data_IF_000992038823
#
_entry.id   IF_000992038823
#
_cell.length_a   1.000
_cell.length_b   1.000
_cell.length_c   1.000
_cell.angle_alpha   90.00
_cell.angle_beta   90.00
_cell.angle_gamma   90.00
#
_symmetry.space_group_name_H-M   'P 1'
#
loop_
_entity.id
_entity.type
_entity.pdbx_description
1 polymer ?
#
# COMPACT_ATOMS: atom_id res chain seq x y z
N UNK A 1 4.19 9.25 -5.49
CA UNK A 1 2.57 9.78 -5.36
C UNK A 1 2.25 10.36 -4.36
N UNK A 2 1.08 11.29 -4.47
CA UNK A 2 0.96 12.31 -3.01
C UNK A 2 -0.79 11.38 -3.14
N UNK A 3 -1.24 10.98 -3.86
CA UNK A 3 -2.66 9.71 -3.69
C UNK A 3 -2.27 8.88 -5.28
N UNK A 4 -3.21 7.83 -4.61
CA UNK A 4 -2.98 6.40 -6.06
C UNK A 4 -4.89 6.41 -5.72
N UNK A 5 -5.37 6.33 -7.55
CA UNK A 5 -6.50 6.40 -7.33
C UNK A 5 -6.20 4.88 -8.63
N UNK A 6 -6.67 3.59 -8.27
CA UNK A 6 -6.79 2.32 -9.41
C UNK A 6 -7.60 2.67 -10.23
N UNK A 7 -7.65 2.31 -11.51
CA UNK A 7 -8.72 1.95 -12.53
C UNK A 7 -10.00 0.68 -11.42
N UNK A 8 -10.99 0.60 -12.00
CA UNK A 8 -11.89 -0.23 -11.75
C UNK A 8 -11.29 -1.56 -12.18
N UNK A 9 -11.59 -2.27 -10.89
CA UNK A 9 -11.40 -3.67 -10.60
C UNK A 9 -12.63 -4.78 -10.44
N UNK A 10 -12.71 -5.56 -11.09
CA UNK A 10 -13.91 -6.17 -11.56
C UNK A 10 -13.63 -7.46 -10.43
N UNK A 11 -14.52 -7.66 -9.57
CA UNK A 11 -14.35 -8.60 -8.34
C UNK A 11 -14.81 -9.98 -8.78
N UNK A 12 -14.51 -10.52 -8.68
CA UNK A 12 -15.14 -12.14 -9.76
C UNK A 12 -15.52 -12.94 -8.30
N UNK A 13 -16.30 -12.29 -7.69
CA UNK A 13 -17.46 -12.76 -6.27
C UNK A 13 -18.58 -12.58 -6.51
N UNK A 14 -18.98 -11.08 -7.16
CA UNK A 14 -20.43 -10.82 -7.12
C UNK A 14 -21.18 -12.47 -7.31
N UNK A 15 -22.49 -12.51 -6.30
CA UNK A 15 -23.64 -13.27 -6.09
C UNK A 15 -22.97 -14.75 -7.20
N UNK A 16 -22.34 -15.82 -6.38
CA UNK A 16 -22.08 -16.73 -6.21
C UNK A 16 -20.38 -17.31 -6.41
N UNK A 17 -19.48 -15.94 -6.31
CA UNK A 17 -18.22 -16.48 -6.11
C UNK A 17 -17.86 -17.43 -4.84
N UNK A 18 -16.34 -18.16 -5.34
CA UNK A 18 -15.65 -19.25 -4.09
C UNK A 18 -16.15 -18.66 -3.07
N UNK A 19 -16.20 -19.22 -1.50
CA UNK A 19 -16.39 -18.58 -0.66
C UNK A 19 -14.38 -18.46 0.04
N UNK A 20 -14.30 -17.34 0.31
CA UNK A 20 -13.20 -16.89 1.42
C UNK A 20 -12.88 -16.74 2.49
N UNK A 21 -11.98 -17.08 3.15
CA UNK A 21 -11.50 -16.70 4.94
C UNK A 21 -10.87 -15.48 5.09
N UNK A 22 -10.10 -15.34 3.83
CA UNK A 22 -9.24 -14.23 4.36
C UNK A 22 -8.89 -12.96 2.48
N UNK A 23 -8.83 -11.57 2.97
CA UNK A 23 -8.55 -11.20 1.81
C UNK A 23 -7.89 -10.11 1.91
N UNK A 24 -6.58 -9.78 1.42
CA UNK A 24 -5.61 -9.18 1.35
C UNK A 24 -5.07 -8.20 -0.15
N UNK A 25 -4.76 -7.06 0.40
CA UNK A 25 -4.45 -6.06 -0.46
C UNK A 25 -2.49 -6.12 -0.67
N UNK A 26 -1.94 -6.26 -1.45
CA UNK A 26 -0.47 -6.51 -1.46
C UNK A 26 -0.11 -5.47 -1.80
N UNK A 27 1.14 -4.95 -1.37
CA UNK A 27 1.46 -3.69 -2.39
C UNK A 27 3.58 -4.05 -2.61
N UNK A 28 3.31 -4.44 -3.62
CA UNK A 28 4.76 -4.95 -3.71
C UNK A 28 5.64 -3.61 -4.72
N UNK A 29 6.65 -4.07 -4.07
CA UNK A 29 8.24 -2.74 -4.68
C UNK A 29 7.84 -1.53 -3.57
N UNK A 30 7.47 -1.31 -2.86
CA UNK A 30 7.22 0.07 -1.76
C UNK A 30 8.20 0.10 -1.38
N UNK A 31 8.88 1.59 -2.30
CA UNK A 31 10.23 2.24 -1.73
C UNK A 31 9.96 2.79 -0.62
N UNK A 32 10.96 2.64 0.55
CA UNK A 32 11.03 3.34 1.61
C UNK A 32 12.31 3.96 1.75
N UNK A 33 12.62 4.49 1.16
CA UNK A 33 13.69 5.60 0.95
C UNK A 33 13.72 7.08 1.49
N UNK A 34 12.71 7.20 1.26
CA UNK A 34 12.25 9.12 1.94
C UNK A 34 11.77 8.78 2.77
N UNK A 35 10.81 9.97 3.37
CA UNK A 35 9.66 10.24 4.19
C UNK A 35 9.30 8.78 4.86
N UNK A 36 8.94 9.23 6.38
CA UNK A 36 8.09 8.35 6.96
C UNK A 36 6.75 8.27 6.76
N UNK A 37 5.56 8.22 6.38
CA UNK A 37 4.05 7.79 6.28
C UNK A 37 3.51 6.60 6.49
N UNK A 38 2.21 6.86 6.81
CA UNK A 38 0.56 6.21 6.77
C UNK A 38 0.13 6.21 5.62
N UNK A 39 0.00 4.75 4.66
CA UNK A 39 -0.71 4.93 3.47
C UNK A 39 -2.09 4.23 3.97
N UNK A 40 -2.80 5.03 4.22
CA UNK A 40 -4.30 5.23 4.19
C UNK A 40 -5.47 4.02 2.87
N UNK A 41 -5.98 3.53 3.28
CA UNK A 41 -6.24 2.19 1.87
C UNK A 41 -7.79 2.59 2.06
N UNK A 42 -8.73 3.40 1.11
CA UNK A 42 -9.92 3.19 0.82
C UNK A 42 -10.44 2.59 -0.46
N UNK A 43 -11.77 1.56 -0.18
CA UNK A 43 -12.84 1.40 -1.27
C UNK A 43 -13.81 2.20 -1.65
N UNK A 44 -13.82 2.35 -3.12
CA UNK A 44 -15.20 2.76 -3.41
C UNK A 44 -15.14 4.77 -3.47
N UNK A 45 -13.97 5.11 -2.84
CA UNK A 45 -13.91 6.28 -2.35
C UNK A 45 -12.81 7.24 -2.83
N UNK A 46 -12.69 8.07 -4.31
CA UNK A 46 -11.56 8.29 -5.17
C UNK A 46 -11.40 9.43 -4.67
N UNK A 47 -12.19 10.45 -3.91
CA UNK A 47 -11.96 11.94 -3.23
C UNK A 47 -11.10 11.54 -1.99
N UNK A 48 -10.71 10.48 -1.82
CA UNK A 48 -9.94 10.27 0.04
C UNK A 48 -9.01 10.60 -0.47
N UNK A 49 -8.49 12.11 0.94
CA UNK A 49 -7.39 12.27 1.29
C UNK A 49 -6.94 12.47 2.53
N UNK A 50 -5.95 13.16 3.19
CA UNK A 50 -5.35 13.07 4.26
C UNK A 50 -6.10 13.01 5.48
N UNK A 51 -7.11 13.82 5.32
CA UNK A 51 -8.52 14.27 6.16
C UNK A 51 -9.49 13.34 6.65
N UNK A 52 -9.60 12.47 5.68
CA UNK A 52 -10.85 11.33 5.00
C UNK A 52 -10.84 10.63 6.47
N UNK A 53 -12.14 10.63 7.06
CA UNK A 53 -11.75 9.64 8.35
C UNK A 53 -11.79 8.23 8.17
N UNK A 54 -11.15 7.28 9.03
CA UNK A 54 -10.80 6.13 8.97
C UNK A 54 -12.15 5.17 9.17
N UNK A 55 -13.59 5.62 9.00
CA UNK A 55 -14.46 4.71 9.52
C UNK A 55 -15.22 3.64 8.00
N UNK A 56 -15.91 3.16 8.19
CA UNK A 56 -15.99 1.91 6.92
C UNK A 56 -17.42 2.71 5.86
N UNK A 57 -17.88 3.99 6.31
CA UNK A 57 -19.06 4.83 5.87
C UNK A 57 -18.12 5.72 4.89
N UNK A 58 -16.86 5.96 4.92
CA UNK A 58 -16.06 6.36 4.13
C UNK A 58 -15.00 5.34 2.88
N UNK A 59 -15.54 4.06 3.40
CA UNK A 59 -14.66 3.08 2.30
C UNK A 59 -13.67 3.01 3.15
N UNK A 60 -12.67 3.30 4.14
CA UNK A 60 -11.32 2.80 5.04
C UNK A 60 -11.79 1.22 5.14
N UNK A 61 -10.57 0.99 4.20
CA UNK A 61 -10.49 -0.83 4.18
C UNK A 61 -9.29 -1.02 4.96
N UNK A 62 -7.93 -0.30 5.42
CA UNK A 62 -6.84 -0.53 6.09
C UNK A 62 -5.68 0.62 5.99
N UNK A 63 -5.10 -0.26 6.57
CA UNK A 63 -3.55 0.78 6.47
C UNK A 63 -2.28 0.05 6.68
N UNK A 64 -1.07 0.26 5.85
CA UNK A 64 0.11 0.08 6.28
C UNK A 64 1.23 1.61 6.68
N UNK A 65 2.49 0.83 7.43
CA UNK A 65 3.19 2.44 8.00
C UNK A 65 4.55 2.51 6.73
N UNK A 66 4.62 2.83 6.43
CA UNK A 66 6.17 3.40 5.68
C UNK A 66 7.47 3.76 6.80
N UNK A 67 7.95 3.27 7.34
CA UNK A 67 9.31 3.84 8.19
C UNK A 67 10.61 4.30 7.21
N UNK A 68 10.56 5.54 7.10
CA UNK A 68 11.46 5.77 5.85
C UNK A 68 12.74 5.96 6.43
N UNK A 69 13.68 5.92 5.40
CA UNK A 69 15.05 6.06 6.02
C UNK A 69 15.40 7.92 5.86
N UNK A 70 14.40 8.55 5.62
CA UNK A 70 14.91 10.12 5.46
C UNK A 70 15.09 10.55 4.07
N UNK A 71 16.14 10.14 3.32
CA UNK A 71 16.70 9.69 2.11
C UNK A 71 18.18 9.67 1.92
N UNK A 72 18.69 9.93 0.87
CA UNK A 72 20.38 9.23 1.09
C UNK A 72 21.03 10.24 1.81
N UNK A 73 21.79 9.85 2.43
CA UNK A 73 22.85 10.14 3.36
C UNK A 73 23.96 9.15 3.11
N UNK A 74 24.74 9.69 2.07
CA UNK A 74 25.71 8.73 1.53
C UNK A 74 26.77 9.29 0.52
N UNK A 75 27.94 8.89 0.20
CA UNK A 75 28.62 8.80 -0.86
C UNK A 75 27.66 8.09 -2.47
N UNK A 76 28.18 8.74 -3.41
CA UNK A 76 27.43 7.61 -4.57
C UNK A 76 27.88 6.47 -4.79
N UNK A 77 26.51 5.69 -5.22
CA UNK A 77 26.04 4.86 -4.81
C UNK A 77 25.73 3.97 -4.16
N UNK A 78 25.53 4.72 -2.73
CA UNK A 78 25.28 3.98 -1.12
C UNK A 78 23.80 3.97 -1.16
N UNK A 79 23.16 4.43 -1.94
CA UNK A 79 21.80 4.39 -1.76
C UNK A 79 21.04 3.22 -2.93
N UNK A 80 22.20 2.59 -4.06
CA UNK A 80 21.86 2.17 -5.27
C UNK A 80 21.67 0.97 -4.75
N UNK A 81 20.45 -0.30 -4.71
CA UNK A 81 20.01 -1.04 -4.37
C UNK A 81 20.89 -2.00 -5.49
N UNK A 82 21.76 -3.22 -5.23
CA UNK A 82 22.30 -3.53 -6.03
C UNK A 82 21.29 -4.44 -7.10
N UNK A 83 21.20 -5.41 -7.94
CA UNK A 83 20.22 -5.61 -8.64
C UNK A 83 20.30 -7.82 -8.08
N UNK A 84 21.56 -8.54 -8.24
CA UNK A 84 22.11 -9.41 -7.56
C UNK A 84 21.96 -10.09 -6.21
N UNK A 85 21.12 -8.92 -5.14
CA UNK A 85 21.38 -9.62 -3.75
C UNK A 85 20.49 -10.85 -3.61
N UNK A 86 19.36 -10.99 -4.68
CA UNK A 86 18.50 -12.35 -4.21
C UNK A 86 19.16 -13.79 -4.82
N UNK A 87 20.31 -13.86 -4.88
CA UNK A 87 21.31 -14.97 -5.66
C UNK A 87 21.08 -16.18 -4.17
N UNK A 88 21.08 -17.52 -4.64
CA UNK A 88 19.97 -18.18 -3.69
C UNK A 88 21.45 -18.46 -2.48
N UNK A 89 23.18 -18.41 -2.63
CA UNK A 89 24.05 -18.37 -1.85
C UNK A 89 24.56 -16.94 -1.38
N UNK A 90 24.34 -16.08 -1.47
CA UNK A 90 24.29 -14.91 -1.09
C UNK A 90 24.00 -14.67 0.44
N UNK A 91 24.97 -15.15 1.04
CA UNK A 91 24.39 -14.99 3.00
C UNK A 91 24.51 -13.58 3.33
N UNK A 92 24.30 -12.57 2.51
CA UNK A 92 24.39 -11.37 3.29
C UNK A 92 22.99 -11.18 3.42
N UNK A 93 23.31 -9.56 4.23
CA UNK A 93 22.04 -9.18 4.78
C UNK A 93 21.44 -8.32 3.34
N UNK A 94 19.85 -8.52 3.03
CA UNK A 94 19.54 -7.37 1.96
C UNK A 94 19.99 -6.11 2.30
N UNK A 95 20.22 -5.68 0.97
CA UNK A 95 20.29 -3.97 1.33
C UNK A 95 19.31 -3.18 2.27
N UNK A 96 19.65 -2.23 2.68
CA UNK A 96 18.81 -1.83 3.93
C UNK A 96 17.21 -0.92 2.89
N UNK A 97 17.80 -0.62 1.46
CA UNK A 97 16.34 0.10 0.72
C UNK A 97 16.04 -1.05 -0.47
N UNK A 98 16.47 -2.24 0.11
CA UNK A 98 15.43 -3.04 -0.83
C UNK A 98 14.17 -2.98 -0.56
N UNK A 99 13.35 -2.70 -2.04
CA UNK A 99 11.62 -2.61 -1.86
C UNK A 99 11.49 -3.71 -1.05
N UNK A 100 10.29 -3.02 -0.67
CA UNK A 100 9.72 -3.86 0.58
C UNK A 100 8.09 -4.69 -0.22
N UNK A 101 7.67 -5.53 0.56
CA UNK A 101 5.89 -6.05 0.35
C UNK A 101 5.66 -5.46 1.41
N UNK A 102 4.45 -4.83 1.04
CA UNK A 102 3.27 -4.62 2.43
C UNK A 102 1.86 -5.29 2.15
N UNK A 103 1.64 -6.04 2.96
CA UNK A 103 0.18 -6.80 3.01
C UNK A 103 -0.56 -5.78 3.77
N UNK A 104 -2.24 -6.09 3.24
CA UNK A 104 -2.90 -5.06 3.96
C UNK A 104 -4.11 -6.14 4.37
N UNK A 105 -4.77 -6.52 5.16
CA UNK A 105 -5.86 -7.15 5.36
C UNK A 105 -7.27 -6.47 5.00
N UNK A 106 -7.96 -7.11 4.40
CA UNK A 106 -8.84 -6.18 4.06
C UNK A 106 -9.80 -6.84 3.97
N UNK A 107 -10.25 -8.38 4.39
CA UNK A 107 -11.30 -8.59 4.56
C UNK A 107 -12.82 -8.36 4.79
N UNK A 108 -12.87 -7.83 5.94
CA UNK A 108 -13.86 -7.18 6.88
C UNK A 108 -14.22 -5.97 5.51
N UNK A 109 -13.54 -5.56 5.05
CA UNK A 109 -13.62 -4.12 3.91
C UNK A 109 -14.58 -4.91 2.88
N UNK A 110 -13.80 -5.84 2.55
CA UNK A 110 -14.10 -6.24 1.14
C UNK A 110 -15.10 -7.33 1.32
N UNK A 111 -15.54 -8.11 2.57
CA UNK A 111 -17.02 -8.26 2.49
C UNK A 111 -18.40 -7.70 2.67
N UNK A 112 -18.16 -5.97 2.98
CA UNK A 112 -19.10 -5.36 3.08
C UNK A 112 -19.56 -4.78 1.14
N UNK A 113 -18.33 -4.55 0.44
CA UNK A 113 -18.53 -4.67 -1.08
C UNK A 113 -20.00 -5.34 -1.68
N UNK A 114 -20.73 -4.53 -2.18
CA UNK A 114 -21.86 -5.12 -2.70
C UNK A 114 -21.69 -5.23 -4.43
N UNK A 115 -21.21 -4.32 -5.02
CA UNK A 115 -20.81 -3.99 -5.87
C UNK A 115 -19.82 -5.03 -6.91
N UNK A 116 -19.90 -4.87 -8.26
CA UNK A 116 -19.45 -6.28 -8.92
C UNK A 116 -17.95 -5.18 -9.32
N UNK A 117 -17.75 -4.17 -9.02
CA UNK A 117 -16.18 -3.23 -9.46
C UNK A 117 -15.92 -2.66 -7.81
N UNK A 118 -14.79 -2.65 -8.02
CA UNK A 118 -14.05 -1.84 -6.74
C UNK A 118 -12.91 -0.83 -7.12
N UNK A 119 -13.05 0.32 -6.94
CA UNK A 119 -11.96 1.15 -6.96
C UNK A 119 -10.87 1.38 -5.28
N UNK A 120 -9.34 1.28 -5.60
CA UNK A 120 -9.26 1.25 -4.62
C UNK A 120 -8.52 2.51 -4.14
N UNK A 121 -8.20 3.22 -3.78
CA UNK A 121 -7.54 4.53 -3.25
C UNK A 121 -6.82 4.63 -2.01
N UNK A 122 -5.02 4.95 -2.56
CA UNK A 122 -4.30 4.97 -1.63
C UNK A 122 -3.90 6.43 -1.00
N UNK A 123 -4.04 6.70 0.12
CA UNK A 123 -3.10 7.85 0.69
C UNK A 123 -2.34 7.95 1.49
N UNK A 124 -1.06 8.40 1.19
CA UNK A 124 0.07 8.86 2.02
C UNK A 124 0.01 9.95 3.34
N UNK A 125 -0.16 9.61 4.21
CA UNK A 125 -0.39 10.60 5.53
C UNK A 125 0.54 10.76 6.15
N UNK A 126 1.91 11.84 6.32
CA UNK A 126 2.65 12.27 7.05
C UNK A 126 1.99 12.78 8.17
N UNK A 127 3.02 12.71 9.26
CA UNK A 127 2.26 13.46 10.57
C UNK A 127 2.92 14.94 10.46
N UNK A 128 2.19 15.65 11.14
CA UNK A 128 2.78 17.29 10.81
C UNK A 128 2.17 17.78 11.98
N UNK A 129 3.35 19.04 12.49
CA UNK A 129 2.96 20.07 13.67
C UNK A 129 1.08 20.51 13.26
N UNK A 130 1.03 20.98 12.44
CA UNK A 130 -0.17 21.56 11.87
C UNK A 130 -1.59 20.70 11.82
N UNK A 131 -1.10 19.15 11.94
CA UNK A 131 -2.45 18.24 11.41
C UNK A 131 -1.54 17.23 10.25
N UNK A 132 -2.54 16.37 9.87
CA UNK A 132 -1.88 15.73 9.10
C UNK A 132 -1.96 16.09 7.48
N UNK A 133 -0.72 15.71 6.48
CA UNK A 133 -0.26 16.41 5.76
C UNK A 133 0.24 15.42 4.30
N UNK A 134 -0.49 15.29 2.55
CA UNK A 134 0.07 14.35 1.71
C UNK A 134 1.49 15.07 1.68
N UNK A 135 1.83 14.64 0.62
CA UNK A 135 3.44 14.45 0.29
C UNK A 135 3.75 13.59 -1.47
N UNK A 136 4.50 13.78 -2.03
CA UNK A 136 4.77 13.27 -3.08
C UNK A 136 6.04 11.82 -2.75
N UNK A 137 5.44 10.79 -1.80
CA UNK A 137 6.34 9.68 -0.64
C UNK A 137 5.65 8.79 -1.04
N UNK A 138 4.81 8.17 -1.57
CA UNK A 138 4.27 6.95 -1.88
C UNK A 138 4.42 6.14 -3.05
N UNK A 139 5.63 5.44 -3.23
CA UNK A 139 5.95 4.60 -4.30
C UNK A 139 6.01 3.10 -3.94
N UNK A 140 5.38 2.62 -5.16
CA UNK A 140 4.77 0.91 -5.37
C UNK A 140 4.75 0.86 -6.78
N UNK A 141 5.58 -0.51 -7.04
CA UNK A 141 5.16 -0.97 -8.36
C UNK A 141 4.30 -1.96 -8.91
N UNK A 142 2.89 -2.49 -7.82
CA UNK A 142 2.07 -3.08 -8.14
C UNK A 142 1.44 -3.05 -6.73
N UNK A 143 -0.10 -3.02 -6.90
CA UNK A 143 -1.36 -3.64 -6.29
C UNK A 143 -1.84 -5.01 -6.27
N UNK A 144 -2.12 -5.63 -5.54
CA UNK A 144 -2.67 -6.98 -5.65
C UNK A 144 -3.53 -7.54 -4.72
N UNK A 145 -4.80 -7.47 -5.52
CA UNK A 145 -6.21 -8.28 -4.23
C UNK A 145 -6.22 -9.30 -4.40
N UNK A 146 -5.74 -10.41 -3.01
CA UNK A 146 -5.46 -11.81 -3.06
C UNK A 146 -6.35 -12.28 -2.20
N UNK A 147 -7.02 -13.40 -2.09
CA UNK A 147 -7.94 -14.08 -1.28
C UNK A 147 -7.43 -15.36 -1.29
N UNK A 148 -7.91 -15.84 0.47
CA UNK A 148 -7.36 -16.96 0.68
C UNK A 148 -9.01 -18.01 0.72
N UNK A 149 -8.96 -19.16 0.66
CA UNK A 149 -10.05 -20.36 0.95
C UNK A 149 -9.45 -21.02 2.41
#
# INVERSE_FOLDING_TARGET
MDRYVSDQIELPFTEGGPPFTRADLIFGGVDHSGASFEARVFFNNPDADERTPTEAEHGYAGRFVVFGHGGCAGEEGHCDVPPDQNASDDLRLPHPLTPATKPVVVTEAFKRLTEARVTITVVPVLPGADGPRREDVLFFESVELTTYV
#
